data_IF_632605556515
#
_entry.id   IF_632605556515
#
_cell.length_a   1.000
_cell.length_b   1.000
_cell.length_c   1.000
_cell.angle_alpha   90.00
_cell.angle_beta   90.00
_cell.angle_gamma   90.00
#
_symmetry.space_group_name_H-M   'P 1'
#
loop_
_entity.id
_entity.type
_entity.pdbx_description
1 polymer ?
#
# COMPACT_ATOMS: atom_id res chain seq x y z
N UNK A 1 8.70 3.93 21.79
CA UNK A 1 7.71 4.15 21.02
C UNK A 1 7.96 4.83 19.31
N UNK A 2 8.15 3.94 18.13
CA UNK A 2 9.25 4.25 17.00
C UNK A 2 8.56 5.53 16.75
N UNK A 3 6.99 5.86 16.51
CA UNK A 3 6.38 6.76 15.73
C UNK A 3 6.62 8.05 16.25
N UNK A 4 7.00 8.00 17.74
CA UNK A 4 7.11 9.34 18.47
C UNK A 4 8.54 10.47 18.10
N UNK A 5 9.45 9.68 17.64
CA UNK A 5 10.67 9.86 17.40
C UNK A 5 11.26 10.09 15.63
N UNK A 6 10.52 11.33 15.15
CA UNK A 6 11.09 11.36 13.37
C UNK A 6 12.53 11.02 13.20
N UNK A 7 13.58 11.08 13.66
CA UNK A 7 14.97 10.77 13.89
C UNK A 7 15.37 9.42 13.86
N UNK A 8 14.33 8.63 14.87
CA UNK A 8 14.54 7.10 15.31
C UNK A 8 14.15 6.72 14.44
N UNK A 9 12.74 6.71 13.65
CA UNK A 9 12.23 6.33 12.66
C UNK A 9 12.96 5.95 11.15
N UNK A 10 13.99 7.34 10.92
CA UNK A 10 14.72 7.02 9.67
C UNK A 10 15.48 5.76 10.00
N UNK A 11 16.48 5.76 10.78
CA UNK A 11 17.21 5.00 11.20
C UNK A 11 16.62 3.60 11.30
N UNK A 12 15.88 3.04 11.52
CA UNK A 12 14.48 2.01 11.59
C UNK A 12 14.97 0.74 10.85
N UNK A 13 15.82 -0.22 10.78
CA UNK A 13 16.26 -0.76 9.45
C UNK A 13 14.99 -1.67 9.37
N UNK A 14 14.77 -1.90 8.33
CA UNK A 14 13.61 -2.40 7.54
C UNK A 14 13.24 -4.24 8.07
N UNK A 15 14.44 -4.71 8.13
CA UNK A 15 14.12 -5.92 8.69
C UNK A 15 13.33 -6.11 10.23
N UNK A 16 13.88 -4.65 11.08
CA UNK A 16 12.91 -4.35 12.27
C UNK A 16 11.34 -4.39 11.95
N UNK A 17 10.94 -3.61 10.74
CA UNK A 17 10.03 -3.54 10.79
C UNK A 17 9.08 -4.78 10.30
N UNK A 18 9.81 -5.88 9.71
CA UNK A 18 9.45 -6.93 8.98
C UNK A 18 8.93 -7.88 10.10
N UNK A 19 9.93 -7.74 11.21
CA UNK A 19 9.34 -8.79 12.75
C UNK A 19 8.53 -7.53 13.25
N UNK A 20 8.35 -6.35 13.38
CA UNK A 20 7.27 -6.07 14.19
C UNK A 20 5.58 -6.31 13.28
N UNK A 21 6.06 -5.94 11.71
CA UNK A 21 4.87 -6.56 11.40
C UNK A 21 4.14 -7.98 11.38
N UNK A 22 5.25 -8.87 11.81
CA UNK A 22 4.99 -10.44 11.74
C UNK A 22 4.81 -10.30 13.18
N UNK A 23 4.27 -9.80 14.55
CA UNK A 23 4.13 -10.04 15.68
C UNK A 23 2.97 -9.09 15.63
N UNK A 24 1.95 -8.01 14.57
CA UNK A 24 0.95 -7.74 15.27
C UNK A 24 -0.39 -8.59 14.78
N UNK A 25 -1.22 -8.31 15.12
CA UNK A 25 -2.21 -9.19 15.26
C UNK A 25 -3.45 -9.11 14.82
N UNK A 26 -3.65 -7.35 14.70
CA UNK A 26 -5.08 -7.04 13.91
C UNK A 26 -4.82 -5.91 12.77
N UNK A 27 -5.80 -5.92 11.77
CA UNK A 27 -5.27 -5.35 10.81
C UNK A 27 -5.29 -3.65 11.45
N UNK A 28 -6.09 -3.36 12.47
CA UNK A 28 -5.54 -2.22 13.18
C UNK A 28 -4.38 -1.46 13.53
N UNK A 29 -3.89 -2.82 14.07
CA UNK A 29 -2.48 -2.61 14.28
C UNK A 29 -1.30 -2.38 13.40
N UNK A 30 -1.54 -3.17 12.24
CA UNK A 30 -0.23 -2.97 11.14
C UNK A 30 -1.09 -1.35 10.17
N UNK A 31 -2.49 -1.37 10.00
CA UNK A 31 -2.93 -0.23 9.93
C UNK A 31 -2.51 1.07 10.23
N UNK A 32 -1.81 1.25 11.42
CA UNK A 32 -1.49 2.22 12.49
C UNK A 32 -0.31 2.08 12.33
N UNK A 33 0.87 0.93 12.37
CA UNK A 33 1.94 0.98 12.23
C UNK A 33 2.65 1.74 10.56
N UNK A 34 1.97 0.90 10.12
CA UNK A 34 2.12 1.47 7.98
C UNK A 34 1.95 2.95 8.11
N UNK A 35 0.95 3.31 8.41
CA UNK A 35 0.40 4.38 8.24
C UNK A 35 0.76 5.92 8.73
N UNK A 36 0.97 5.67 9.80
CA UNK A 36 1.66 6.88 10.98
C UNK A 36 2.92 7.26 10.46
N UNK A 37 3.40 6.33 9.77
CA UNK A 37 5.34 6.23 10.63
C UNK A 37 6.15 6.60 9.28
N UNK A 38 5.51 6.13 7.93
CA UNK A 38 6.22 6.66 6.98
C UNK A 38 5.78 7.05 5.67
N UNK A 39 6.36 8.61 5.67
CA UNK A 39 5.90 9.66 4.49
C UNK A 39 6.63 8.87 3.18
N UNK A 40 5.89 9.83 2.17
CA UNK A 40 6.64 9.23 0.96
C UNK A 40 8.23 10.04 1.05
N UNK A 41 8.64 10.89 1.03
CA UNK A 41 10.06 11.72 1.48
C UNK A 41 10.67 10.37 1.83
N UNK A 42 10.19 10.06 3.04
CA UNK A 42 11.53 8.78 3.98
C UNK A 42 11.83 7.92 3.14
N UNK A 43 10.44 7.25 2.49
CA UNK A 43 10.41 5.96 1.60
C UNK A 43 11.48 6.00 0.50
N UNK A 44 10.98 7.46 -0.61
CA UNK A 44 11.77 7.68 -1.59
C UNK A 44 13.31 7.52 -1.03
N UNK A 45 14.07 8.16 -0.38
CA UNK A 45 14.95 8.97 0.23
C UNK A 45 16.41 7.34 0.19
N UNK A 46 15.11 6.17 0.33
CA UNK A 46 16.03 5.16 0.64
C UNK A 46 15.18 4.06 -0.48
N UNK A 47 14.73 4.57 -1.69
CA UNK A 47 14.11 3.69 -2.67
C UNK A 47 14.15 2.27 -2.91
N UNK A 48 15.22 2.17 -3.21
CA UNK A 48 16.24 0.97 -3.74
C UNK A 48 16.16 0.08 -2.48
N UNK A 49 16.01 0.25 -1.08
CA UNK A 49 15.92 -0.44 -0.32
C UNK A 49 14.24 -1.09 0.26
N UNK A 50 13.27 0.13 -0.27
CA UNK A 50 12.03 -0.19 0.17
C UNK A 50 11.43 -0.88 -0.98
N UNK A 51 11.57 -0.34 -2.35
CA UNK A 51 11.51 -1.13 -3.26
C UNK A 51 11.39 -2.67 -3.12
N UNK A 52 12.30 -3.00 -2.72
CA UNK A 52 13.08 -4.70 -2.58
C UNK A 52 12.14 -5.25 -1.24
N UNK A 53 12.11 -4.49 -0.04
CA UNK A 53 11.42 -5.03 1.03
C UNK A 53 9.68 -4.88 0.31
N UNK A 54 9.37 -3.81 0.08
CA UNK A 54 7.71 -3.86 -0.36
C UNK A 54 7.03 -4.98 -1.54
N UNK A 55 8.13 -5.57 -2.52
CA UNK A 55 7.92 -6.68 -3.36
C UNK A 55 7.73 -8.00 -2.65
N UNK A 56 9.14 -8.00 -1.74
CA UNK A 56 8.98 -9.11 -0.70
C UNK A 56 7.62 -9.27 -0.06
N UNK A 57 7.47 -7.98 0.95
CA UNK A 57 6.28 -8.53 1.77
C UNK A 57 5.13 -8.62 1.07
N UNK A 58 4.50 -8.78 -0.46
CA UNK A 58 3.71 -8.80 -0.95
C UNK A 58 3.79 -10.15 -1.64
N UNK A 59 4.49 -10.80 -1.33
CA UNK A 59 4.84 -12.55 -1.21
C UNK A 59 5.07 -13.26 -0.13
N UNK A 60 4.79 -12.41 1.14
CA UNK A 60 5.19 -13.44 2.08
C UNK A 60 3.82 -13.96 2.35
N UNK A 61 4.05 -15.55 3.53
CA UNK A 61 3.12 -16.00 3.11
C UNK A 61 2.13 -15.60 4.73
N UNK A 62 2.74 -14.85 5.61
CA UNK A 62 1.40 -14.24 6.40
C UNK A 62 0.38 -12.80 5.42
N UNK A 63 -0.58 -12.70 6.07
CA UNK A 63 -2.00 -11.93 5.90
C UNK A 63 -1.18 -10.71 6.29
N UNK A 64 -0.56 -10.40 7.00
CA UNK A 64 0.18 -9.35 8.15
C UNK A 64 0.85 -8.92 6.98
N UNK A 65 1.84 -9.41 6.32
CA UNK A 65 3.00 -9.18 5.29
C UNK A 65 2.33 -8.55 4.35
N UNK A 66 1.76 -9.46 3.94
CA UNK A 66 1.03 -9.20 2.60
C UNK A 66 0.34 -8.13 2.52
N UNK A 67 -0.39 -7.47 3.71
CA UNK A 67 -1.53 -6.53 3.89
C UNK A 67 -0.86 -5.08 3.79
N UNK A 68 0.56 -5.60 4.55
CA UNK A 68 1.18 -4.29 4.53
C UNK A 68 1.94 -3.65 3.13
N UNK A 69 1.92 -4.48 2.44
CA UNK A 69 2.90 -4.44 1.25
C UNK A 69 1.99 -3.39 0.52
N UNK A 70 0.40 -3.35 0.62
CA UNK A 70 0.17 -2.10 -0.26
C UNK A 70 -0.15 -1.07 1.17
N UNK A 71 -0.86 -1.02 2.20
CA UNK A 71 -0.65 -0.34 3.29
C UNK A 71 0.36 0.28 2.93
N UNK A 72 1.22 0.26 3.57
CA UNK A 72 2.73 1.05 3.86
C UNK A 72 2.64 2.07 2.45
N UNK A 73 2.85 1.73 1.09
CA UNK A 73 2.16 2.76 0.31
C UNK A 73 1.07 3.34 -0.34
N UNK A 74 -0.05 3.15 0.75
CA UNK A 74 -1.24 4.30 0.60
C UNK A 74 -1.04 5.54 0.82
N UNK A 75 0.07 5.96 1.89
CA UNK A 75 0.02 7.27 1.96
C UNK A 75 1.16 7.86 1.12
N UNK A 76 2.19 7.35 1.04
CA UNK A 76 3.20 7.73 0.00
C UNK A 76 2.36 8.30 -1.36
N UNK A 77 1.83 6.89 -1.52
CA UNK A 77 1.25 7.07 -2.90
C UNK A 77 0.05 8.45 -2.69
N UNK A 78 -0.60 8.50 -1.75
CA UNK A 78 -1.50 9.44 -1.79
C UNK A 78 -1.06 11.30 -2.07
N UNK A 79 0.55 11.27 -1.25
CA UNK A 79 1.34 12.31 -0.93
C UNK A 79 1.80 12.59 -2.15
N UNK A 80 2.46 12.09 -2.93
CA UNK A 80 3.63 11.97 -3.97
C UNK A 80 3.00 12.01 -5.36
N UNK A 81 3.32 12.53 -6.08
CA UNK A 81 3.52 12.34 -7.52
C UNK A 81 4.34 10.91 -8.19
N UNK A 82 5.53 10.89 -7.41
CA UNK A 82 6.57 10.14 -7.67
C UNK A 82 6.16 8.73 -8.54
N UNK A 83 6.08 8.39 -9.71
CA UNK A 83 6.10 7.30 -10.83
C UNK A 83 6.51 6.08 -10.12
N UNK A 84 7.39 5.94 -8.81
CA UNK A 84 7.99 4.88 -8.89
C UNK A 84 7.13 4.45 -7.40
N UNK A 85 6.36 5.34 -7.18
CA UNK A 85 5.50 4.46 -5.72
C UNK A 85 4.16 4.08 -6.24
N UNK A 86 3.70 4.65 -7.43
CA UNK A 86 2.47 3.54 -7.95
C UNK A 86 2.95 2.61 -8.74
N UNK A 87 3.96 2.46 -9.06
CA UNK A 87 4.61 1.28 -9.76
C UNK A 87 4.47 0.48 -9.19
N UNK A 88 5.08 0.83 -8.36
CA UNK A 88 5.56 -0.45 -6.83
C UNK A 88 4.17 -1.28 -6.68
N UNK A 89 2.99 0.14 -6.34
CA UNK A 89 1.57 -0.23 -5.58
C UNK A 89 0.71 -0.97 -6.39
N UNK A 90 1.18 -0.53 -7.83
CA UNK A 90 0.47 -1.65 -8.84
C UNK A 90 0.31 -2.95 -9.14
N UNK A 91 2.37 -2.94 -9.01
CA UNK A 91 2.46 -4.50 -9.21
C UNK A 91 2.11 -5.10 -7.95
N UNK A 92 2.51 -4.64 -6.67
CA UNK A 92 1.73 -5.04 -5.77
C UNK A 92 0.15 -5.69 -5.52
N UNK A 93 -0.61 -4.74 -6.20
CA UNK A 93 -2.15 -5.15 -6.29
C UNK A 93 -1.86 -6.24 -7.47
N UNK A 94 -1.39 -6.59 -8.51
CA UNK A 94 -1.60 -7.45 -9.44
C UNK A 94 -0.87 -8.49 -8.69
N UNK A 95 0.23 -8.79 -8.39
CA UNK A 95 -0.08 -10.04 -7.16
C UNK A 95 -0.72 -10.82 -6.30
N UNK A 96 -1.51 -9.96 -5.95
CA UNK A 96 -2.46 -9.73 -4.68
C UNK A 96 -4.12 -9.94 -5.05
N UNK A 97 -4.45 -9.81 -6.41
CA UNK A 97 -5.66 -9.33 -6.83
C UNK A 97 -6.51 -10.54 -6.57
N UNK A 98 -5.65 -11.62 -6.91
CA UNK A 98 -6.39 -12.79 -6.84
C UNK A 98 -6.60 -13.73 -5.75
N UNK A 99 -6.50 -12.74 -4.52
CA UNK A 99 -6.56 -13.39 -3.34
C UNK A 99 -7.88 -13.41 -2.64
N UNK A 100 -8.46 -14.07 -1.94
CA UNK A 100 -10.05 -13.89 -1.63
C UNK A 100 -10.05 -13.26 -0.67
N UNK A 101 -8.78 -13.11 0.43
CA UNK A 101 -9.11 -12.51 1.97
C UNK A 101 -9.53 -11.39 1.98
N UNK A 102 -10.66 -10.94 2.74
CA UNK A 102 -11.27 -9.73 2.87
C UNK A 102 -10.53 -8.43 3.20
N UNK A 103 -9.34 -8.74 4.09
CA UNK A 103 -8.43 -7.89 4.28
C UNK A 103 -7.54 -7.21 3.40
N UNK A 104 -7.14 -8.00 2.46
CA UNK A 104 -5.95 -8.43 1.34
C UNK A 104 -7.30 -7.28 0.05
N UNK A 105 -8.33 -7.67 -0.21
CA UNK A 105 -8.96 -6.89 -0.94
C UNK A 105 -9.55 -5.33 -0.33
N UNK A 106 -9.61 -5.32 0.62
CA UNK A 106 -9.80 -3.89 1.24
C UNK A 106 -8.66 -2.94 1.48
N UNK A 107 -7.71 -3.69 1.14
CA UNK A 107 -6.48 -2.83 1.46
C UNK A 107 -6.08 -2.24 -0.34
N UNK A 108 -6.47 -3.49 -1.43
CA UNK A 108 -6.41 -3.09 -2.55
C UNK A 108 -7.48 -2.15 -3.45
N UNK A 109 -8.54 -1.98 -2.73
CA UNK A 109 -9.54 -0.98 -2.52
C UNK A 109 -8.78 0.66 -2.03
N UNK A 110 -8.57 0.54 -0.90
CA UNK A 110 -8.22 1.77 0.05
C UNK A 110 -6.77 2.14 -1.27
N UNK A 111 -5.91 1.05 -1.78
CA UNK A 111 -4.20 2.20 -2.37
C UNK A 111 -5.33 2.57 -3.50
N UNK A 112 -5.76 1.74 -4.42
CA UNK A 112 -6.49 2.27 -5.81
C UNK A 112 -7.30 3.38 -5.78
N UNK A 113 -8.18 3.61 -4.46
CA UNK A 113 -8.95 4.65 -4.15
C UNK A 113 -7.92 6.26 -3.52
N UNK A 114 -7.16 5.42 -3.10
CA UNK A 114 -6.00 7.07 -2.48
C UNK A 114 -4.82 7.84 -3.47
N UNK A 115 -5.00 6.48 -4.98
CA UNK A 115 -4.00 7.02 -6.24
C UNK A 115 -4.87 7.84 -7.04
N UNK A 116 -6.23 7.96 -6.52
CA UNK A 116 -6.61 8.89 -7.54
C UNK A 116 -6.28 10.73 -7.54
N UNK A 117 -5.66 10.69 -5.93
CA UNK A 117 -5.46 12.08 -5.75
C UNK A 117 -3.88 12.59 -6.83
N UNK A 118 -3.38 11.92 -7.06
CA UNK A 118 -1.78 11.99 -7.16
C UNK A 118 -1.44 11.63 -8.71
N UNK A 119 -2.20 10.20 -9.02
CA UNK A 119 -1.82 9.38 -9.90
C UNK A 119 -3.03 9.01 -10.83
N UNK A 120 -4.18 9.65 -11.20
CA UNK A 120 -5.57 9.40 -11.76
C UNK A 120 -5.42 8.75 -12.75
N UNK A 121 -4.35 9.26 -13.88
CA UNK A 121 -4.31 8.80 -15.14
C UNK A 121 -3.76 7.48 -15.52
N UNK A 122 -3.29 6.64 -14.34
CA UNK A 122 -2.02 5.61 -13.94
C UNK A 122 -3.23 5.13 -13.64
N UNK A 123 -3.72 5.24 -12.25
CA UNK A 123 -4.58 3.84 -11.84
C UNK A 123 -5.67 3.94 -12.58
N UNK A 124 -6.40 4.62 -12.71
CA UNK A 124 -7.30 4.85 -13.52
C UNK A 124 -7.19 3.88 -15.33
N UNK A 125 -5.80 3.93 -15.94
CA UNK A 125 -5.64 3.26 -17.01
C UNK A 125 -6.00 1.49 -16.76
N UNK A 126 -5.06 1.33 -15.33
CA UNK A 126 -4.92 0.33 -14.37
C UNK A 126 -6.26 -0.64 -14.36
N UNK A 127 -7.14 0.08 -13.23
CA UNK A 127 -8.17 -0.67 -13.40
C UNK A 127 -9.05 -0.51 -14.92
N UNK A 128 -9.33 -0.27 -15.31
CA UNK A 128 -9.66 0.33 -16.95
C UNK A 128 -9.21 -1.57 -17.80
N UNK A 129 -8.19 -1.65 -17.52
CA UNK A 129 -7.31 -2.81 -18.14
C UNK A 129 -7.72 -3.89 -17.09
N UNK A 130 -7.84 -3.96 -15.92
CA UNK A 130 -8.12 -4.96 -15.28
C UNK A 130 -9.31 -5.18 -14.21
N UNK A 131 -10.12 -4.86 -14.96
CA UNK A 131 -12.01 -5.06 -14.18
C UNK A 131 -12.24 -6.06 -14.34
N UNK A 132 -12.12 -6.94 -15.30
CA UNK A 132 -12.80 -8.49 -14.77
C UNK A 132 -12.10 -9.40 -13.66
N UNK A 133 -10.54 -9.04 -13.69
CA UNK A 133 -9.15 -9.92 -12.70
C UNK A 133 -9.51 -9.27 -11.65
N UNK A 134 -9.70 -7.91 -11.23
CA UNK A 134 -9.83 -7.79 -9.59
C UNK A 134 -10.48 -7.63 -8.84
N UNK A 135 -10.81 -7.07 -7.73
CA UNK A 135 -11.68 -7.67 -6.78
C UNK A 135 -13.32 -6.93 -6.98
N UNK A 136 -14.29 -7.32 -7.58
CA UNK A 136 -15.32 -6.41 -7.72
C UNK A 136 -15.66 -5.22 -6.89
N UNK A 137 -15.48 -5.44 -5.20
CA UNK A 137 -15.53 -4.55 -5.18
C UNK A 137 -14.52 -3.21 -4.64
N UNK A 138 -13.41 -3.68 -4.74
CA UNK A 138 -12.14 -3.12 -5.25
C UNK A 138 -12.62 -2.15 -6.37
N UNK A 139 -13.49 -2.40 -7.50
CA UNK A 139 -13.84 -1.84 -8.66
C UNK A 139 -14.61 -0.89 -8.50
N UNK A 140 -15.99 -1.26 -7.98
CA UNK A 140 -17.04 -0.52 -7.59
C UNK A 140 -16.34 0.55 -6.74
N UNK A 141 -16.03 0.34 -5.73
CA UNK A 141 -15.19 1.63 -4.78
C UNK A 141 -14.51 2.50 -5.16
N UNK A 142 -13.33 1.88 -6.23
CA UNK A 142 -12.59 2.97 -7.22
C UNK A 142 -13.72 3.79 -8.18
N UNK A 143 -14.37 3.26 -8.74
CA UNK A 143 -15.00 4.33 -9.75
C UNK A 143 -15.81 5.32 -8.84
N UNK A 144 -16.79 4.54 -7.94
CA UNK A 144 -17.33 5.77 -6.78
C UNK A 144 -16.60 6.92 -6.35
N UNK A 145 -15.24 6.55 -6.03
CA UNK A 145 -14.31 7.66 -5.62
C UNK A 145 -13.98 8.43 -6.90
N UNK A 146 -13.57 7.55 -8.10
CA UNK A 146 -13.03 8.17 -9.09
C UNK A 146 -13.73 9.39 -9.67
N UNK A 147 -15.37 8.42 -9.90
CA UNK A 147 -16.40 9.90 -10.23
C UNK A 147 -17.32 11.07 -9.50
N UNK A 148 -17.01 10.44 -8.13
CA UNK A 148 -17.77 11.63 -7.25
C UNK A 148 -16.89 12.38 -6.28
N UNK A 149 -15.64 11.82 -6.14
CA UNK A 149 -14.64 12.10 -5.64
C UNK A 149 -15.24 11.92 -3.53
N UNK A 150 -15.80 10.80 -3.77
CA UNK A 150 -16.50 10.41 -2.25
C UNK A 150 -16.17 9.10 -2.08
N UNK A 151 -15.68 8.52 -1.06
CA UNK A 151 -15.80 7.18 -0.51
C UNK A 151 -17.06 6.43 -0.52
#
# INVERSE_FOLDING_TARGET
>A
MLGQYGRFRKQVPLATLDAWIGQLEGWREIDTTCQSNFTAKEVLAAWDAWQLFLVDLSQRETIQHRRASLVLLVKPVRDSDDDRLISTALANVERLKHEGDKLITKAISWVLREAIKRHRDAVAAYVAEHESTLPAIAVREFYKKYRTGKK
#
